data_IF_127980687482
#
_entry.id   IF_127980687482
#
_cell.length_a   1.000
_cell.length_b   1.000
_cell.length_c   1.000
_cell.angle_alpha   90.00
_cell.angle_beta   90.00
_cell.angle_gamma   90.00
#
_symmetry.space_group_name_H-M   'P 1'
#
loop_
_entity.id
_entity.type
_entity.pdbx_description
1 polymer ?
#
# COMPACT_ATOMS: atom_id res chain seq x y z
N UNK A 1 -42.47 -15.73 -0.34
CA UNK A 1 -40.99 -16.33 -0.32
C UNK A 1 -40.27 -15.61 0.48
N UNK A 2 -39.77 -16.01 1.62
CA UNK A 2 -38.99 -15.01 2.77
C UNK A 2 -37.96 -15.06 2.16
N UNK A 3 -37.12 -14.35 2.21
CA UNK A 3 -35.59 -13.91 2.12
C UNK A 3 -34.46 -14.73 2.71
N UNK A 4 -34.13 -16.08 2.05
CA UNK A 4 -33.00 -16.61 3.25
C UNK A 4 -32.19 -15.91 3.67
N UNK A 5 -30.81 -16.10 4.69
CA UNK A 5 -29.83 -15.64 5.26
C UNK A 5 -29.02 -15.08 4.08
N UNK A 6 -28.58 -16.49 3.21
CA UNK A 6 -27.72 -15.62 2.03
C UNK A 6 -27.54 -14.83 1.27
N UNK A 7 -29.04 -14.93 0.96
CA UNK A 7 -29.81 -13.43 -0.02
C UNK A 7 -30.02 -12.44 0.96
N UNK A 8 -30.00 -12.34 2.06
CA UNK A 8 -29.88 -10.94 2.99
C UNK A 8 -27.78 -10.41 3.10
N UNK A 9 -27.46 -11.72 3.08
CA UNK A 9 -25.74 -11.18 3.73
C UNK A 9 -25.63 -10.82 2.21
N UNK A 10 -25.99 -11.33 0.46
CA UNK A 10 -25.52 -11.02 -0.31
C UNK A 10 -25.66 -9.33 -0.75
N UNK A 11 -26.93 -9.16 -0.32
CA UNK A 11 -27.79 -7.60 -0.48
C UNK A 11 -26.84 -7.04 0.39
N UNK A 12 -26.60 -7.54 1.84
CA UNK A 12 -26.18 -6.50 2.68
C UNK A 12 -24.41 -6.25 2.41
N UNK A 13 -24.04 -7.18 1.60
CA UNK A 13 -22.40 -7.66 1.63
C UNK A 13 -21.89 -7.91 2.63
N UNK A 14 -22.33 -9.16 3.02
CA UNK A 14 -21.83 -9.44 4.45
C UNK A 14 -21.59 -11.03 4.32
N UNK A 15 -20.25 -11.03 3.78
CA UNK A 15 -19.81 -12.27 3.91
C UNK A 15 -19.19 -12.84 4.65
N UNK A 16 -18.40 -12.28 5.62
CA UNK A 16 -18.01 -12.23 6.73
C UNK A 16 -19.08 -13.18 7.62
N UNK A 17 -19.96 -12.48 8.03
CA UNK A 17 -21.64 -12.74 8.66
C UNK A 17 -21.72 -14.29 8.40
N UNK A 18 -21.91 -14.29 6.88
CA UNK A 18 -22.72 -15.25 6.24
C UNK A 18 -21.44 -16.81 6.85
N UNK A 19 -20.25 -16.39 6.24
CA UNK A 19 -19.89 -17.91 6.55
C UNK A 19 -19.18 -18.11 7.72
N UNK A 20 -18.97 -17.16 8.82
CA UNK A 20 -19.14 -17.30 10.05
C UNK A 20 -20.38 -18.18 10.79
N UNK A 21 -21.78 -17.47 10.59
CA UNK A 21 -23.01 -18.38 10.66
C UNK A 21 -23.19 -19.98 9.98
N UNK A 22 -22.33 -20.30 8.69
CA UNK A 22 -22.52 -21.43 8.24
C UNK A 22 -21.67 -22.57 8.88
N UNK A 23 -20.19 -22.19 9.60
CA UNK A 23 -19.18 -22.51 10.62
C UNK A 23 -19.55 -22.77 11.87
N UNK A 24 -20.85 -21.79 12.41
CA UNK A 24 -21.12 -21.87 13.66
C UNK A 24 -21.19 -23.43 14.17
N UNK A 25 -21.02 -23.83 15.67
CA UNK A 25 -21.46 -24.94 16.30
C UNK A 25 -22.23 -24.68 17.03
N UNK A 26 -23.43 -24.87 17.61
CA UNK A 26 -24.23 -24.22 18.33
C UNK A 26 -23.50 -25.02 20.07
N UNK A 27 -23.01 -23.99 20.43
CA UNK A 27 -22.43 -24.59 22.32
C UNK A 27 -23.48 -23.19 22.62
N UNK A 28 -23.45 -23.10 24.09
CA UNK A 28 -24.88 -22.63 25.01
C UNK A 28 -23.98 -20.48 24.89
N UNK A 29 -23.94 -20.36 23.59
CA UNK A 29 -23.48 -18.76 23.51
C UNK A 29 -24.60 -18.03 23.48
N UNK A 30 -24.89 -17.05 23.97
CA UNK A 30 -25.66 -16.01 24.12
C UNK A 30 -25.76 -15.49 22.77
N UNK A 31 -27.50 -15.21 22.06
CA UNK A 31 -27.46 -14.27 21.11
C UNK A 31 -26.57 -13.12 20.80
N UNK A 32 -25.97 -12.00 22.20
CA UNK A 32 -25.71 -10.64 21.45
C UNK A 32 -23.56 -11.40 21.55
N UNK A 33 -23.73 -12.58 21.72
CA UNK A 33 -22.00 -12.98 21.66
C UNK A 33 -21.90 -13.36 20.47
N UNK A 34 -23.17 -14.33 19.82
CA UNK A 34 -22.72 -14.58 19.00
C UNK A 34 -22.97 -13.37 17.68
N UNK A 35 -23.76 -12.90 17.59
CA UNK A 35 -24.53 -11.33 16.75
C UNK A 35 -22.81 -10.69 16.56
N UNK A 36 -22.01 -10.27 18.23
CA UNK A 36 -20.64 -9.91 17.61
C UNK A 36 -19.92 -10.82 17.59
N UNK A 37 -19.38 -11.56 17.18
CA UNK A 37 -18.53 -12.43 16.93
C UNK A 37 -18.56 -12.47 15.54
N UNK A 38 -20.18 -12.69 14.93
CA UNK A 38 -20.67 -12.48 13.47
C UNK A 38 -20.44 -11.15 12.71
N UNK A 39 -20.62 -10.12 13.47
CA UNK A 39 -19.98 -8.79 12.91
C UNK A 39 -18.45 -8.28 12.90
N UNK A 40 -17.70 -9.35 14.07
CA UNK A 40 -16.43 -9.09 14.02
C UNK A 40 -15.73 -9.89 12.91
N UNK A 41 -16.07 -11.19 12.39
CA UNK A 41 -15.73 -11.52 11.26
C UNK A 41 -15.70 -10.97 9.94
N UNK A 42 -16.95 -10.28 9.84
CA UNK A 42 -17.03 -9.34 8.50
C UNK A 42 -16.09 -7.92 8.41
N UNK A 43 -15.97 -7.75 9.69
CA UNK A 43 -15.09 -6.19 9.87
C UNK A 43 -13.44 -7.02 9.48
N UNK A 44 -13.27 -8.24 9.74
CA UNK A 44 -11.49 -8.84 9.48
C UNK A 44 -11.88 -8.70 8.24
N UNK A 45 -12.58 -9.64 7.23
CA UNK A 45 -12.60 -10.14 6.32
C UNK A 45 -12.43 -8.42 5.56
N UNK A 46 -13.62 -7.29 5.67
CA UNK A 46 -13.32 -6.11 4.96
C UNK A 46 -12.06 -5.59 5.01
N UNK A 47 -11.16 -5.53 6.27
CA UNK A 47 -10.20 -5.26 6.52
C UNK A 47 -9.27 -6.20 5.79
N UNK A 48 -8.87 -7.36 5.48
CA UNK A 48 -8.13 -8.35 4.52
C UNK A 48 -8.53 -7.95 3.07
N UNK A 49 -9.78 -7.81 2.96
CA UNK A 49 -9.79 -7.38 1.07
C UNK A 49 -9.25 -6.12 1.01
N UNK A 50 -9.64 -4.80 2.11
CA UNK A 50 -9.07 -3.85 2.06
C UNK A 50 -7.35 -3.67 1.70
N UNK A 51 -6.79 -4.28 2.74
CA UNK A 51 -4.89 -4.85 2.70
C UNK A 51 -5.02 -5.15 1.67
N UNK A 52 -5.66 -6.26 0.79
CA UNK A 52 -5.19 -6.96 -0.47
C UNK A 52 -5.24 -6.08 -1.50
N UNK A 53 -6.35 -4.89 -1.43
CA UNK A 53 -6.46 -4.21 -2.50
C UNK A 53 -5.63 -2.96 -2.97
N UNK A 54 -5.11 -2.81 -1.42
CA UNK A 54 -4.32 -1.71 -1.30
C UNK A 54 -2.32 -2.00 -1.90
N UNK A 55 -2.75 -3.57 -1.52
CA UNK A 55 -1.27 -3.78 -2.20
C UNK A 55 -1.02 -4.09 -3.28
N UNK A 56 -2.22 -4.88 -3.92
CA UNK A 56 -2.41 -5.03 -5.89
C UNK A 56 -2.30 -3.53 -6.27
N UNK A 57 -2.62 -2.33 -5.56
CA UNK A 57 -2.69 -0.99 -6.51
C UNK A 57 -1.79 -0.32 -6.23
N UNK A 58 -1.05 -0.44 -5.16
CA UNK A 58 0.41 -0.06 -5.08
C UNK A 58 1.58 -0.62 -6.47
N UNK A 59 1.32 -1.49 -6.85
CA UNK A 59 2.58 -1.67 -8.13
C UNK A 59 3.75 -2.23 -7.58
N UNK A 60 4.15 -3.00 -6.62
CA UNK A 60 5.13 -3.64 -6.25
C UNK A 60 5.62 -4.31 -7.73
N UNK A 61 6.90 -4.52 -7.61
CA UNK A 61 7.26 -5.62 -8.94
C UNK A 61 7.34 -6.85 -8.10
N UNK A 62 7.81 -7.22 -6.67
CA UNK A 62 8.12 -8.11 -5.83
C UNK A 62 7.18 -7.96 -4.26
N UNK A 63 6.86 -8.75 -3.87
CA UNK A 63 6.69 -9.03 -2.32
C UNK A 63 7.94 -9.34 -1.73
N UNK A 64 8.15 -8.06 -1.03
CA UNK A 64 9.84 -8.08 -0.05
C UNK A 64 9.11 -7.39 1.11
N UNK A 65 8.82 -8.42 2.30
CA UNK A 65 8.70 -8.14 3.47
C UNK A 65 10.07 -7.14 4.53
N UNK A 66 9.88 -7.20 5.69
CA UNK A 66 10.86 -7.00 6.53
C UNK A 66 11.83 -7.48 6.64
N UNK A 67 10.83 -9.10 7.24
CA UNK A 67 11.05 -10.37 7.47
C UNK A 67 11.77 -11.21 6.95
N UNK A 68 11.51 -10.79 5.58
CA UNK A 68 12.56 -11.44 3.72
C UNK A 68 14.06 -10.81 3.78
N UNK A 69 14.41 -9.32 4.90
CA UNK A 69 15.65 -8.98 4.58
C UNK A 69 16.42 -9.49 5.17
N UNK A 70 17.42 -9.71 4.69
CA UNK A 70 18.76 -10.59 5.23
C UNK A 70 19.72 -9.19 5.89
N UNK A 71 20.29 -9.57 7.21
CA UNK A 71 20.36 -8.41 8.20
C UNK A 71 21.69 -7.82 7.64
N UNK A 72 22.62 -9.30 7.47
CA UNK A 72 23.89 -9.28 7.18
C UNK A 72 24.20 -8.65 5.63
N UNK A 73 23.50 -8.43 4.93
CA UNK A 73 23.33 -7.63 3.54
C UNK A 73 23.94 -6.33 3.45
N UNK A 74 22.76 -5.67 4.35
CA UNK A 74 22.19 -4.18 5.29
C UNK A 74 23.67 -3.53 5.90
N UNK A 75 23.94 -2.49 5.08
CA UNK A 75 24.70 -1.54 6.01
C UNK A 75 24.29 -1.01 7.46
N UNK A 76 24.91 -0.59 8.23
CA UNK A 76 24.67 -0.66 9.77
C UNK A 76 23.86 0.26 9.73
N UNK A 77 23.77 1.65 8.83
CA UNK A 77 23.28 2.41 9.19
C UNK A 77 21.29 2.17 8.75
N UNK A 78 21.59 1.35 7.56
CA UNK A 78 19.98 1.04 7.28
C UNK A 78 19.95 0.43 7.74
N UNK A 79 20.29 -0.79 8.74
CA UNK A 79 19.91 -1.55 10.15
C UNK A 79 19.10 -0.91 11.21
N UNK A 80 19.97 0.15 11.43
CA UNK A 80 19.54 1.11 12.41
C UNK A 80 18.25 2.16 11.96
N UNK A 81 17.89 2.03 10.89
CA UNK A 81 16.68 2.73 10.46
C UNK A 81 15.59 2.22 10.19
N UNK A 82 15.58 0.35 10.51
CA UNK A 82 14.51 -0.77 10.42
C UNK A 82 13.42 0.15 11.43
N UNK A 83 13.72 -0.23 12.80
CA UNK A 83 12.84 0.07 13.93
C UNK A 83 11.96 1.85 13.74
N UNK A 84 12.86 2.45 12.89
CA UNK A 84 11.90 3.66 12.45
C UNK A 84 11.28 3.31 11.20
N UNK A 85 11.65 2.94 10.74
CA UNK A 85 10.77 2.31 9.23
C UNK A 85 9.84 2.02 9.26
N UNK A 86 9.54 0.88 10.22
CA UNK A 86 8.96 -0.41 10.60
C UNK A 86 7.67 0.52 11.47
N UNK A 87 8.34 1.66 12.28
CA UNK A 87 6.94 2.79 12.96
C UNK A 87 5.79 3.81 12.28
N UNK A 88 6.55 3.50 11.06
CA UNK A 88 6.18 4.65 9.74
C UNK A 88 5.93 5.69 10.47
N UNK A 89 6.93 6.65 11.48
CA UNK A 89 6.41 7.92 11.83
C UNK A 89 7.00 8.84 10.68
N UNK A 90 7.51 8.33 10.12
CA UNK A 90 7.94 9.24 8.87
C UNK A 90 6.83 10.26 8.03
N UNK A 91 5.26 9.19 8.03
CA UNK A 91 4.54 9.45 7.25
C UNK A 91 3.74 10.14 7.89
N UNK A 92 3.43 10.23 9.35
CA UNK A 92 2.44 10.93 10.18
C UNK A 92 3.13 12.21 10.66
N UNK A 93 4.91 12.23 10.45
CA UNK A 93 5.16 13.95 10.62
C UNK A 93 5.60 14.24 9.13
N UNK A 94 5.17 13.91 8.02
CA UNK A 94 5.47 14.10 6.75
C UNK A 94 6.62 14.51 6.45
N UNK A 95 7.25 13.76 6.58
CA UNK A 95 9.37 13.33 6.55
C UNK A 95 8.76 12.91 5.00
N UNK A 96 10.31 13.15 4.11
CA UNK A 96 10.77 12.46 3.14
C UNK A 96 11.64 11.15 3.63
N UNK A 97 11.64 9.84 3.35
CA UNK A 97 12.81 9.13 3.04
C UNK A 97 13.82 8.95 1.95
N UNK A 98 14.92 9.07 1.95
CA UNK A 98 16.15 9.20 1.18
C UNK A 98 16.87 7.77 1.59
N UNK A 99 16.74 6.97 0.37
CA UNK A 99 18.11 5.71 0.67
C UNK A 99 18.49 5.85 -0.39
N UNK A 100 20.05 5.88 0.39
CA UNK A 100 21.19 6.01 -0.79
C UNK A 100 22.14 5.01 -0.72
N UNK A 101 22.66 4.49 -1.54
CA UNK A 101 23.60 3.33 -1.21
C UNK A 101 24.17 2.91 -2.86
N UNK A 102 24.76 1.78 -2.70
CA UNK A 102 25.61 0.90 -3.92
C UNK A 102 24.44 -0.15 -4.16
N UNK A 103 24.44 -0.10 -5.57
CA UNK A 103 23.63 -1.45 -5.96
C UNK A 103 23.95 -2.60 -4.97
N UNK A 104 22.62 -3.42 -5.02
CA UNK A 104 23.10 -4.46 -4.26
C UNK A 104 22.71 -4.38 -2.47
N UNK A 105 22.73 -3.12 -1.79
CA UNK A 105 22.20 -3.23 -0.99
C UNK A 105 21.19 -2.99 0.29
N UNK A 106 19.93 -3.81 -0.57
CA UNK A 106 19.14 -4.12 -0.14
C UNK A 106 17.81 -2.64 -0.06
N UNK A 107 17.78 -1.27 -0.74
CA UNK A 107 17.23 0.02 -1.17
C UNK A 107 15.77 -0.56 -1.30
N UNK A 108 16.13 -1.32 -2.55
CA UNK A 108 14.42 -1.39 -3.17
C UNK A 108 13.33 -2.69 -2.40
N UNK A 109 14.95 -3.52 -1.72
CA UNK A 109 13.74 -3.98 -0.75
C UNK A 109 13.22 -3.74 0.22
N UNK A 110 14.00 -2.38 1.29
CA UNK A 110 13.90 -2.07 2.08
C UNK A 110 12.29 -0.95 1.58
N UNK A 111 12.50 -0.23 0.03
CA UNK A 111 11.38 0.74 0.15
C UNK A 111 10.00 -0.09 -0.32
N UNK A 112 10.05 -0.75 -0.56
CA UNK A 112 9.07 -2.50 -0.57
C UNK A 112 8.76 -2.75 0.86
N UNK A 113 9.39 -3.02 1.65
CA UNK A 113 9.13 -3.66 2.89
C UNK A 113 8.00 -2.31 3.36
N UNK A 114 8.68 -1.01 3.64
CA UNK A 114 8.30 0.07 3.89
C UNK A 114 6.54 0.20 3.66
N UNK A 115 6.57 0.06 1.85
CA UNK A 115 5.63 -0.08 1.22
C UNK A 115 4.31 -1.13 1.78
N UNK A 116 4.71 -1.87 1.96
CA UNK A 116 3.27 -3.08 2.49
C UNK A 116 3.28 -2.81 3.58
N UNK A 117 4.21 -2.74 4.26
CA UNK A 117 4.12 -2.16 5.77
C UNK A 117 2.72 -0.92 5.74
N UNK A 118 3.11 0.18 5.22
CA UNK A 118 2.33 0.97 4.94
C UNK A 118 0.55 0.56 4.00
N UNK A 119 0.85 -0.60 3.41
CA UNK A 119 -0.87 -0.63 2.69
C UNK A 119 -1.24 -1.78 4.34
N UNK A 120 -0.77 -2.36 5.18
CA UNK A 120 -1.38 -2.95 6.32
C UNK A 120 -1.59 -2.28 7.00
N UNK A 121 -1.53 -1.09 7.00
CA UNK A 121 -2.12 0.25 8.14
C UNK A 121 -3.10 1.05 7.37
N UNK A 122 -3.47 0.80 6.26
CA UNK A 122 -4.22 1.56 5.36
C UNK A 122 -3.89 2.53 4.69
N UNK A 123 -2.54 3.08 4.73
CA UNK A 123 -2.33 3.62 3.80
C UNK A 123 -2.21 3.59 2.28
N UNK A 124 -2.29 4.50 1.62
CA UNK A 124 -2.48 4.75 0.27
C UNK A 124 -1.28 4.91 -0.69
N UNK A 125 -0.67 3.73 -1.43
CA UNK A 125 1.11 3.64 -1.61
C UNK A 125 0.63 3.53 -2.73
N UNK A 126 1.79 3.80 -3.37
CA UNK A 126 2.14 3.98 -5.21
C UNK A 126 3.53 3.74 -5.17
N UNK A 127 3.83 2.68 -5.97
CA UNK A 127 5.26 2.68 -6.34
C UNK A 127 5.50 2.21 -7.58
N UNK A 128 6.22 3.15 -8.27
CA UNK A 128 7.14 3.36 -9.78
C UNK A 128 8.25 3.71 -9.78
N UNK A 129 9.18 2.83 -10.69
CA UNK A 129 10.51 3.49 -11.06
C UNK A 129 10.44 4.84 -11.48
N UNK A 130 11.68 5.64 -11.17
CA UNK A 130 11.75 7.24 -11.73
C UNK A 130 10.90 7.22 -13.26
N UNK A 131 11.75 6.22 -14.16
CA UNK A 131 11.45 6.24 -15.76
C UNK A 131 9.90 5.42 -16.03
N UNK A 132 9.52 5.15 -15.52
CA UNK A 132 7.61 4.74 -15.45
C UNK A 132 6.73 6.10 -14.84
N UNK A 133 7.49 6.25 -14.41
CA UNK A 133 6.72 7.70 -13.62
C UNK A 133 6.52 9.09 -14.57
N UNK A 134 8.21 9.40 -15.18
CA UNK A 134 8.60 10.49 -15.89
C UNK A 134 7.53 9.58 -17.79
N UNK A 135 7.62 8.95 -18.04
CA UNK A 135 7.37 8.02 -18.97
C UNK A 135 5.54 8.37 -19.26
N UNK A 136 4.84 8.14 -17.90
CA UNK A 136 3.22 7.89 -18.33
C UNK A 136 2.90 9.78 -17.81
N UNK A 137 4.01 10.51 -17.14
CA UNK A 137 3.51 12.09 -17.50
C UNK A 137 3.81 12.69 -18.73
N UNK A 138 4.55 11.74 -19.53
CA UNK A 138 4.88 12.47 -20.64
C UNK A 138 3.63 12.14 -21.58
N UNK A 139 3.07 10.72 -21.86
CA UNK A 139 2.09 10.61 -22.44
C UNK A 139 0.81 11.40 -21.70
N UNK A 140 0.41 11.33 -20.54
CA UNK A 140 -0.24 12.23 -19.86
C UNK A 140 -0.23 13.53 -20.47
N UNK A 141 0.86 14.55 -20.58
CA UNK A 141 0.81 15.61 -21.29
C UNK A 141 0.39 15.93 -22.76
N UNK A 142 0.84 14.75 -23.21
CA UNK A 142 0.59 14.57 -25.04
C UNK A 142 -0.67 14.06 -24.85
N UNK A 143 -1.44 14.03 -24.23
CA UNK A 143 -3.08 13.57 -24.24
C UNK A 143 -3.88 14.90 -23.92
N UNK A 144 -3.30 16.06 -23.36
CA UNK A 144 -4.03 16.92 -22.57
C UNK A 144 -4.33 16.83 -20.79
N UNK A 145 -4.00 15.46 -20.31
CA UNK A 145 -4.57 14.91 -18.90
C UNK A 145 -3.62 15.01 -17.50
N UNK A 146 -2.06 15.68 -17.66
CA UNK A 146 -1.46 15.47 -16.88
C UNK A 146 -1.63 16.59 -15.82
N UNK A 147 -2.06 17.24 -15.94
CA UNK A 147 -3.46 17.72 -14.55
C UNK A 147 -4.29 16.73 -13.32
N UNK A 148 -5.01 15.76 -14.09
CA UNK A 148 -5.54 14.33 -13.96
C UNK A 148 -4.91 13.99 -13.39
N UNK A 149 -3.93 13.29 -13.58
CA UNK A 149 -2.61 12.64 -13.42
C UNK A 149 -2.15 13.13 -12.18
N UNK A 150 -1.68 14.06 -12.28
CA UNK A 150 -0.95 14.79 -11.02
C UNK A 150 -2.11 14.85 -10.08
N UNK A 151 -3.39 15.29 -10.00
CA UNK A 151 -4.40 15.11 -8.96
C UNK A 151 -4.76 13.58 -8.12
N UNK A 152 -4.05 12.61 -9.16
CA UNK A 152 -4.05 11.46 -8.58
C UNK A 152 -2.95 10.70 -7.46
N UNK A 153 -2.31 11.82 -7.45
CA UNK A 153 -1.32 11.09 -6.46
C UNK A 153 -1.15 11.92 -5.26
N UNK A 154 -2.12 13.50 -4.82
CA UNK A 154 -2.94 14.17 -3.82
C UNK A 154 -3.52 13.33 -3.14
N UNK A 155 -3.67 12.09 -3.15
CA UNK A 155 -4.56 10.99 -2.41
C UNK A 155 -3.74 10.22 -1.89
N UNK A 156 -2.82 9.90 -2.31
CA UNK A 156 -1.53 8.77 -2.24
C UNK A 156 -0.70 9.23 -1.01
N UNK A 157 -1.10 8.33 0.37
CA UNK A 157 0.04 8.64 1.66
C UNK A 157 0.92 9.15 1.41
N UNK A 158 1.74 7.31 0.12
CA UNK A 158 3.41 6.97 0.23
C UNK A 158 3.53 7.16 -1.21
N UNK A 159 4.05 7.76 -1.92
CA UNK A 159 4.91 7.79 -2.67
C UNK A 159 6.31 7.44 -2.75
N UNK A 160 6.55 5.92 -3.61
CA UNK A 160 7.51 5.60 -3.42
C UNK A 160 8.53 5.67 -5.40
N UNK A 161 9.88 6.59 -5.40
CA UNK A 161 10.28 6.43 -6.28
C UNK A 161 11.32 5.71 -6.49
N UNK A 162 11.92 4.84 -7.14
CA UNK A 162 12.80 3.99 -7.41
C UNK A 162 13.25 4.35 -8.26
N UNK A 163 14.95 3.61 -8.44
CA UNK A 163 16.38 4.03 -9.30
C UNK A 163 16.21 5.23 -9.54
N UNK A 164 15.83 6.30 -9.12
CA UNK A 164 16.24 7.88 -9.54
C UNK A 164 17.25 8.25 -9.67
N UNK A 165 18.24 7.61 -9.07
CA UNK A 165 19.78 8.10 -9.04
C UNK A 165 20.49 7.40 -10.90
N UNK A 166 19.89 6.40 -11.54
CA UNK A 166 20.09 5.37 -12.50
C UNK A 166 19.66 6.34 -13.85
N UNK A 167 18.84 7.42 -13.50
CA UNK A 167 17.99 8.09 -14.94
C UNK A 167 18.44 8.89 -14.88
N UNK A 168 19.51 9.46 -16.47
CA UNK A 168 19.64 10.50 -16.71
C UNK A 168 18.09 11.58 -17.53
N UNK A 169 17.61 12.10 -17.13
CA UNK A 169 16.56 13.27 -17.15
C UNK A 169 16.95 14.56 -18.20
N UNK A 170 16.28 14.49 -19.13
CA UNK A 170 16.05 15.77 -19.76
C UNK A 170 15.54 16.70 -18.95
N UNK A 171 15.88 18.21 -19.21
CA UNK A 171 14.88 19.23 -18.44
C UNK A 171 13.57 18.87 -18.45
N UNK A 172 12.82 18.74 -19.42
CA UNK A 172 11.28 18.61 -19.75
C UNK A 172 10.90 17.41 -18.90
N UNK A 173 11.35 16.12 -18.57
CA UNK A 173 11.36 15.08 -17.19
C UNK A 173 11.52 15.38 -15.64
N UNK A 174 12.95 16.48 -16.10
CA UNK A 174 13.21 16.86 -14.57
C UNK A 174 12.35 17.25 -14.08
N UNK A 175 11.65 18.79 -14.96
CA UNK A 175 10.57 19.89 -14.90
C UNK A 175 9.12 18.57 -14.07
N UNK A 176 9.03 17.62 -15.05
CA UNK A 176 7.82 16.72 -15.35
C UNK A 176 7.34 16.09 -13.40
N UNK A 177 8.92 15.59 -12.84
CA UNK A 177 8.98 15.11 -11.73
C UNK A 177 9.13 16.29 -10.24
N UNK A 178 9.63 17.32 -11.03
CA UNK A 178 9.61 18.53 -9.57
C UNK A 178 7.95 18.74 -9.92
N UNK A 179 7.33 18.77 -10.92
CA UNK A 179 5.56 19.42 -10.34
C UNK A 179 5.38 18.43 -10.15
N UNK A 180 5.19 17.36 -9.94
CA UNK A 180 4.57 16.22 -9.24
C UNK A 180 4.89 16.43 -7.85
N UNK A 181 6.30 16.07 -7.66
CA UNK A 181 6.61 16.33 -6.10
C UNK A 181 6.36 17.73 -5.43
N UNK A 182 6.17 19.08 -6.55
CA UNK A 182 5.72 20.21 -5.54
C UNK A 182 3.83 20.55 -5.25
N UNK A 183 3.43 19.19 -6.16
CA UNK A 183 1.93 19.00 -5.86
C UNK A 183 1.36 18.34 -4.51
N UNK A 184 2.55 17.71 -4.05
CA UNK A 184 2.34 16.74 -2.87
C UNK A 184 2.22 17.61 -1.77
#
# INVERSE_FOLDING_TARGET
>A
MEPNLADLCKQLRLSGVYNYVLDYQPDNEDMLQFLTSALQSELDKRHLNRQMRALRQAGFPTKKRFEDLLMDDLPQDGREAIPELKALAFLKERRNVILIGNSGTGKTHMAIAVGIKACEENYRVVFRSAAALVNEMIEARKDNRLSIYIKQFKKVDLLIIDELGYVTFDLAAAELLFQLLAAR
#
